data_IF_010003932579
#
_entry.id   IF_010003932579
#
_cell.length_a   1.000
_cell.length_b   1.000
_cell.length_c   1.000
_cell.angle_alpha   90.00
_cell.angle_beta   90.00
_cell.angle_gamma   90.00
#
_symmetry.space_group_name_H-M   'P 1'
#
loop_
_entity.id
_entity.type
_entity.pdbx_description
1 polymer ?
#
# COMPACT_ATOMS: atom_id res chain seq x y z
N UNK A 1 -9.61 27.89 45.40
CA UNK A 1 -8.78 27.21 46.38
C UNK A 1 -7.86 26.76 44.91
N UNK A 2 -6.65 27.10 45.01
CA UNK A 2 -5.69 28.28 45.97
C UNK A 2 -4.79 27.61 46.10
N UNK A 3 -3.60 28.48 45.72
CA UNK A 3 -2.11 28.47 45.76
C UNK A 3 -1.13 27.84 45.07
N UNK A 4 -0.76 28.52 44.03
CA UNK A 4 0.71 29.77 44.12
C UNK A 4 2.13 28.60 44.53
N UNK A 5 2.83 28.82 43.21
CA UNK A 5 4.38 29.70 43.89
C UNK A 5 4.32 30.19 42.61
N UNK A 6 5.31 31.22 42.86
CA UNK A 6 6.59 32.01 41.56
C UNK A 6 7.63 32.47 42.46
N UNK A 7 8.55 32.51 41.41
CA UNK A 7 9.17 33.56 41.23
C UNK A 7 10.62 33.65 40.21
N UNK A 8 10.48 35.10 39.20
CA UNK A 8 12.18 35.47 38.19
C UNK A 8 13.14 35.17 38.78
N UNK A 9 14.04 35.76 37.95
CA UNK A 9 15.53 36.36 38.12
C UNK A 9 16.12 36.54 37.14
N UNK A 10 16.26 37.81 36.65
CA UNK A 10 17.60 38.60 35.59
C UNK A 10 18.56 39.33 35.84
N UNK A 11 19.69 38.72 35.29
CA UNK A 11 20.64 39.81 34.74
C UNK A 11 21.64 39.36 34.02
N UNK A 12 22.11 40.31 32.73
CA UNK A 12 22.86 40.70 32.52
C UNK A 12 24.57 41.13 32.68
N UNK A 13 25.27 41.47 31.72
CA UNK A 13 26.35 41.55 31.49
C UNK A 13 27.56 42.30 32.11
N UNK A 14 28.96 42.42 32.04
CA UNK A 14 29.30 42.96 30.80
C UNK A 14 31.08 42.46 30.23
N UNK A 15 31.46 43.03 29.15
CA UNK A 15 32.65 42.99 28.48
C UNK A 15 34.12 43.57 28.73
N UNK A 16 35.01 43.16 28.57
CA UNK A 16 36.07 44.13 28.32
C UNK A 16 37.39 43.21 27.80
N UNK A 17 38.89 43.13 27.48
CA UNK A 17 39.03 44.78 27.18
C UNK A 17 40.17 43.85 26.13
N UNK A 18 41.00 44.57 24.78
CA UNK A 18 42.12 44.24 23.64
C UNK A 18 43.21 44.70 24.52
N UNK A 19 44.48 44.20 24.14
CA UNK A 19 46.08 44.91 23.93
C UNK A 19 46.83 44.51 23.21
N UNK A 20 47.44 45.51 22.03
CA UNK A 20 48.10 44.68 21.07
C UNK A 20 49.55 44.72 21.74
N UNK A 21 50.62 44.58 21.12
CA UNK A 21 51.80 45.06 20.81
C UNK A 21 53.31 44.07 20.94
N UNK A 22 54.40 44.17 20.20
CA UNK A 22 55.28 45.31 18.69
C UNK A 22 56.02 44.18 18.46
N UNK A 23 55.99 44.53 17.10
CA UNK A 23 57.67 44.58 16.65
C UNK A 23 58.87 43.63 16.56
N UNK A 24 59.52 43.69 15.90
CA UNK A 24 60.36 43.89 14.20
C UNK A 24 61.71 42.75 14.46
N UNK A 25 61.81 42.51 13.00
CA UNK A 25 63.48 41.84 12.56
C UNK A 25 64.44 41.59 12.53
N UNK A 26 64.74 40.56 11.76
CA UNK A 26 66.52 40.61 11.30
C UNK A 26 67.17 39.03 11.38
N UNK A 27 67.22 38.78 10.47
CA UNK A 27 68.70 38.00 9.82
C UNK A 27 69.03 36.58 10.14
N UNK A 28 68.92 35.91 8.87
CA UNK A 28 70.43 34.96 8.41
C UNK A 28 70.18 33.58 9.08
N UNK A 29 70.36 32.74 8.50
CA UNK A 29 71.44 31.32 8.43
C UNK A 29 70.78 30.16 7.64
N UNK A 30 71.38 30.38 6.67
CA UNK A 30 71.58 28.73 5.68
C UNK A 30 71.26 27.47 7.07
N UNK A 31 70.76 26.78 6.67
CA UNK A 31 70.99 25.27 5.83
C UNK A 31 69.55 24.02 6.23
N UNK A 32 69.58 23.51 4.84
CA UNK A 32 69.38 22.11 4.73
C UNK A 32 68.14 21.76 4.63
N UNK A 33 67.81 21.38 3.34
CA UNK A 33 66.65 20.61 2.91
C UNK A 33 66.05 19.23 3.77
N UNK A 34 65.47 19.07 4.63
CA UNK A 34 64.90 18.20 5.18
C UNK A 34 63.18 17.64 4.58
N UNK A 35 63.26 17.15 3.25
CA UNK A 35 62.07 16.36 2.07
C UNK A 35 60.89 15.67 3.48
N UNK A 36 59.82 16.36 3.66
CA UNK A 36 59.30 15.83 4.33
C UNK A 36 57.54 15.95 3.17
N UNK A 37 57.48 14.59 3.47
CA UNK A 37 56.15 14.45 2.20
C UNK A 37 54.85 14.25 3.32
N UNK A 38 54.44 15.79 3.14
CA UNK A 38 53.18 15.95 3.99
C UNK A 38 52.13 15.38 2.95
N UNK A 39 51.89 14.17 2.92
CA UNK A 39 50.64 13.73 1.99
C UNK A 39 49.34 14.81 3.06
N UNK A 40 49.01 15.53 2.11
CA UNK A 40 47.61 16.34 2.71
C UNK A 40 46.73 15.10 2.67
N UNK A 41 46.04 14.64 3.81
CA UNK A 41 45.17 14.04 3.94
C UNK A 41 43.77 14.57 3.39
N UNK A 42 43.29 14.01 2.37
CA UNK A 42 41.66 14.58 2.12
C UNK A 42 40.66 15.52 3.55
N UNK A 43 40.24 16.11 3.08
CA UNK A 43 38.82 16.59 4.31
C UNK A 43 38.44 15.49 4.69
N UNK A 44 38.28 15.32 6.09
CA UNK A 44 37.52 13.95 6.61
C UNK A 44 35.84 14.58 6.09
N UNK A 45 35.32 13.91 4.85
CA UNK A 45 33.78 13.85 4.63
C UNK A 45 33.30 12.79 5.24
N UNK A 46 32.57 13.35 6.06
CA UNK A 46 31.38 13.22 6.48
C UNK A 46 30.09 12.15 6.19
N UNK A 47 29.44 11.81 6.25
CA UNK A 47 28.23 11.20 5.47
C UNK A 47 27.32 12.15 5.59
N UNK A 48 26.92 13.16 6.25
CA UNK A 48 26.09 14.41 6.11
C UNK A 48 26.86 15.14 4.62
N UNK A 49 27.80 15.14 4.59
CA UNK A 49 28.40 16.32 3.51
C UNK A 49 27.88 15.56 2.55
N UNK A 50 27.43 14.09 2.25
CA UNK A 50 27.24 13.34 0.60
C UNK A 50 25.50 13.47 0.47
N UNK A 51 24.83 13.67 2.26
CA UNK A 51 22.99 14.18 1.57
C UNK A 51 23.24 15.13 0.60
N UNK A 52 21.96 14.22 -0.72
CA UNK A 52 21.75 14.83 -1.72
C UNK A 52 20.40 16.17 -0.70
N UNK A 53 20.45 17.07 -1.27
CA UNK A 53 19.68 18.42 -0.51
C UNK A 53 18.37 17.99 -0.90
N UNK A 54 17.82 17.40 0.29
CA UNK A 54 16.14 17.19 -0.01
C UNK A 54 15.08 18.46 0.38
N UNK A 55 14.69 18.71 -1.26
CA UNK A 55 13.85 19.77 -0.65
C UNK A 55 12.46 19.89 -0.29
N UNK A 56 11.84 19.65 1.16
CA UNK A 56 10.57 19.79 1.59
C UNK A 56 9.03 19.86 0.87
N UNK A 57 9.35 20.72 -0.42
CA UNK A 57 7.93 20.64 -1.08
C UNK A 57 8.47 19.89 -2.30
N UNK A 58 9.56 18.86 -2.40
CA UNK A 58 9.65 17.63 -3.18
C UNK A 58 8.82 16.05 -2.78
N UNK A 59 8.25 16.42 -1.61
CA UNK A 59 7.72 15.28 -0.64
C UNK A 59 6.02 16.27 -0.05
N UNK A 60 5.84 17.30 -0.41
CA UNK A 60 4.53 17.78 0.08
C UNK A 60 4.06 19.02 -0.97
N UNK A 61 2.45 18.30 -0.90
CA UNK A 61 1.51 19.24 -1.36
C UNK A 61 0.48 19.82 -0.85
N UNK A 62 0.81 21.45 -0.94
CA UNK A 62 0.05 22.00 0.54
C UNK A 62 -0.72 23.61 -0.08
N UNK A 63 -2.29 24.13 -0.02
CA UNK A 63 -2.64 24.61 -0.34
C UNK A 63 -3.12 25.00 -1.93
N UNK A 64 -2.79 24.24 -2.68
CA UNK A 64 -3.46 24.02 -3.93
C UNK A 64 -4.69 24.21 -3.91
N UNK A 65 -4.87 24.73 -5.30
CA UNK A 65 -6.51 25.11 -5.96
C UNK A 65 -6.17 24.94 -7.63
N UNK A 66 -7.34 24.25 -7.73
CA UNK A 66 -7.82 24.18 -9.17
C UNK A 66 -6.59 23.45 -10.16
N UNK A 67 -5.75 22.45 -9.65
CA UNK A 67 -5.05 22.33 -9.92
C UNK A 67 -4.09 20.91 -10.23
N UNK A 68 -3.56 20.16 -11.42
CA UNK A 68 -3.25 19.10 -11.83
C UNK A 68 -2.04 18.96 -11.43
N UNK A 69 -1.66 17.89 -10.11
CA UNK A 69 -0.34 17.74 -9.46
C UNK A 69 0.17 16.22 -9.11
N UNK A 70 1.40 15.98 -8.49
CA UNK A 70 1.26 14.32 -8.25
C UNK A 70 3.21 14.30 -8.26
N UNK A 71 3.67 13.67 -8.55
CA UNK A 71 4.82 12.78 -8.24
C UNK A 71 4.98 11.50 -9.71
N UNK A 72 5.72 11.88 -10.50
CA UNK A 72 6.04 11.04 -11.75
C UNK A 72 6.85 9.59 -10.95
N UNK A 73 6.84 8.13 -12.06
CA UNK A 73 7.92 7.37 -11.58
C UNK A 73 9.03 7.23 -11.05
N UNK A 74 9.27 7.01 -9.93
CA UNK A 74 10.84 7.18 -9.19
C UNK A 74 11.41 8.42 -8.83
N UNK A 75 10.23 8.96 -8.37
CA UNK A 75 10.71 10.33 -7.07
C UNK A 75 9.90 10.54 -6.04
N UNK A 76 9.25 9.73 -5.55
CA UNK A 76 9.24 9.26 -3.66
C UNK A 76 10.28 8.34 -3.84
N UNK A 77 10.63 7.51 -4.65
CA UNK A 77 11.19 5.81 -3.73
C UNK A 77 11.07 6.04 -2.93
N UNK A 78 10.28 5.28 -2.07
CA UNK A 78 9.29 4.50 -0.91
C UNK A 78 9.88 5.82 0.07
N UNK A 79 9.55 7.34 -0.03
CA UNK A 79 9.85 8.31 0.99
C UNK A 79 8.41 8.69 1.91
N UNK A 80 8.13 9.43 2.90
CA UNK A 80 7.06 10.08 3.41
C UNK A 80 6.70 11.24 2.30
N UNK A 81 5.24 11.22 2.34
CA UNK A 81 4.33 12.75 1.35
C UNK A 81 2.99 12.80 2.08
N UNK A 82 2.69 14.17 1.75
CA UNK A 82 2.08 14.92 2.63
C UNK A 82 1.34 15.06 1.51
N UNK A 83 -0.28 15.85 1.74
CA UNK A 83 -1.22 16.54 1.04
C UNK A 83 -1.80 17.29 1.87
N UNK A 84 -1.84 18.48 2.19
CA UNK A 84 -2.76 19.29 3.00
C UNK A 84 -3.03 20.51 1.80
N UNK A 85 -4.51 21.00 2.71
CA UNK A 85 -5.28 22.16 2.39
C UNK A 85 -5.48 22.17 0.86
N UNK A 86 -5.75 21.04 0.42
CA UNK A 86 -5.62 21.32 -1.71
C UNK A 86 -7.42 21.26 -1.97
N UNK A 87 -7.98 22.34 -2.40
CA UNK A 87 -9.21 22.13 -3.13
C UNK A 87 -9.54 21.97 -4.64
N UNK A 88 -10.31 21.46 -5.21
CA UNK A 88 -10.68 21.20 -6.40
C UNK A 88 -9.12 20.64 -7.32
N UNK A 89 -8.43 19.65 -6.50
CA UNK A 89 -7.24 19.28 -7.30
C UNK A 89 -7.50 17.90 -8.19
N UNK A 90 -6.69 17.83 -9.30
CA UNK A 90 -6.16 16.45 -9.19
C UNK A 90 -5.10 15.62 -9.48
N UNK A 91 -4.95 14.85 -7.92
CA UNK A 91 -3.47 14.40 -8.00
C UNK A 91 -3.11 13.38 -8.20
N UNK A 92 -1.96 13.26 -8.86
CA UNK A 92 -1.61 11.84 -9.33
C UNK A 92 0.20 11.84 -8.58
N UNK A 93 -0.01 10.81 -7.29
CA UNK A 93 1.38 10.48 -6.88
C UNK A 93 1.65 8.75 -7.26
N UNK A 94 2.24 8.98 -8.72
CA UNK A 94 2.98 7.55 -9.42
C UNK A 94 3.64 6.87 -8.90
N UNK A 95 4.30 6.40 -7.56
CA UNK A 95 5.26 5.89 -7.11
C UNK A 95 4.86 5.16 -5.89
N UNK A 96 5.69 4.41 -5.32
CA UNK A 96 5.73 3.95 -4.04
C UNK A 96 6.27 4.83 -2.89
N UNK A 97 5.70 4.88 -1.69
CA UNK A 97 5.90 6.02 -0.36
C UNK A 97 5.47 5.03 0.80
N UNK A 98 6.43 5.59 1.89
CA UNK A 98 6.27 4.64 3.04
C UNK A 98 4.69 5.22 3.60
N UNK A 99 4.37 6.33 3.70
CA UNK A 99 3.25 7.24 4.29
C UNK A 99 2.68 7.98 3.35
N UNK A 100 1.28 8.43 3.60
CA UNK A 100 0.71 9.37 3.26
C UNK A 100 -0.47 10.08 4.07
N UNK A 101 0.07 11.15 4.01
CA UNK A 101 -1.52 11.93 5.23
C UNK A 101 -2.31 13.13 4.56
N UNK A 102 -3.18 13.03 4.29
CA UNK A 102 -4.26 13.52 3.53
C UNK A 102 -4.96 14.64 4.30
N UNK A 103 -4.35 15.94 4.15
CA UNK A 103 -5.61 16.83 5.34
C UNK A 103 -6.20 17.88 5.08
N UNK A 104 -7.18 18.26 5.09
CA UNK A 104 -8.08 19.31 5.34
C UNK A 104 -8.01 19.63 3.56
N UNK A 105 -8.43 18.62 2.67
CA UNK A 105 -8.65 18.45 1.33
C UNK A 105 -10.08 18.31 0.90
N UNK A 106 -10.43 19.36 -0.04
CA UNK A 106 -12.09 19.05 -0.64
C UNK A 106 -11.99 19.22 -2.24
N UNK A 107 -12.79 18.42 -2.22
CA UNK A 107 -13.50 18.21 -3.91
C UNK A 107 -11.90 17.86 -4.42
N UNK A 108 -11.24 16.79 -4.45
CA UNK A 108 -10.54 16.24 -4.89
C UNK A 108 -10.20 14.98 -5.42
N UNK A 109 -10.09 14.43 -6.31
CA UNK A 109 -9.29 13.42 -7.16
C UNK A 109 -8.34 13.10 -6.77
N UNK A 110 -7.76 12.05 -6.11
CA UNK A 110 -6.35 11.69 -5.86
C UNK A 110 -5.99 9.63 -6.52
N UNK A 111 -4.87 9.73 -6.79
CA UNK A 111 -4.49 8.25 -7.61
C UNK A 111 -3.20 8.48 -6.83
N UNK A 112 -2.74 7.42 -5.78
CA UNK A 112 -1.90 7.25 -5.07
C UNK A 112 -0.61 5.79 -5.64
N UNK A 113 -0.14 5.42 -5.98
CA UNK A 113 0.78 4.66 -5.46
C UNK A 113 0.88 3.62 -4.27
N UNK A 114 1.33 2.35 -4.21
CA UNK A 114 1.61 1.24 -3.19
C UNK A 114 2.72 2.17 -2.22
N UNK A 115 1.35 2.70 -0.80
CA UNK A 115 2.12 2.77 0.41
C UNK A 115 2.36 1.70 1.38
N UNK A 116 3.39 1.40 1.73
CA UNK A 116 4.17 0.75 2.32
C UNK A 116 3.45 0.39 3.67
N UNK A 117 3.42 1.10 4.46
CA UNK A 117 2.22 1.62 5.73
C UNK A 117 1.21 2.27 5.82
N UNK A 118 1.17 3.46 6.18
CA UNK A 118 -0.58 3.88 6.55
C UNK A 118 -0.70 5.11 5.34
N UNK A 119 -1.90 5.24 5.03
CA UNK A 119 -2.67 6.38 4.12
C UNK A 119 -4.21 6.46 5.45
N UNK A 120 -3.72 7.64 5.51
CA UNK A 120 -4.65 8.94 6.35
C UNK A 120 -5.31 9.81 6.35
N UNK A 121 -6.16 9.88 6.14
CA UNK A 121 -7.77 10.93 5.58
C UNK A 121 -7.90 11.61 7.06
N UNK A 122 -7.72 12.86 7.11
CA UNK A 122 -8.43 13.88 8.03
C UNK A 122 -8.72 14.43 7.32
N UNK A 123 -9.75 15.12 8.39
CA UNK A 123 -10.72 16.74 7.94
C UNK A 123 -11.11 16.47 6.04
N UNK A 124 -10.95 15.55 5.26
CA UNK A 124 -11.10 15.54 4.19
C UNK A 124 -12.81 15.39 3.63
N UNK A 125 -13.32 15.78 2.65
CA UNK A 125 -14.49 15.85 1.97
C UNK A 125 -14.65 16.10 0.28
N UNK A 126 -15.81 15.23 -0.49
CA UNK A 126 -15.85 14.72 -1.54
C UNK A 126 -14.40 14.52 -2.02
N UNK A 127 -13.96 13.68 -1.53
CA UNK A 127 -12.66 12.93 -2.23
C UNK A 127 -13.21 11.73 -3.03
N UNK A 128 -12.51 11.83 -4.31
CA UNK A 128 -12.41 10.11 -4.98
C UNK A 128 -11.19 9.72 -4.95
N UNK A 129 -10.73 8.42 -4.58
CA UNK A 129 -9.45 8.09 -5.19
C UNK A 129 -9.06 7.21 -5.41
N UNK A 130 -8.31 6.33 -5.73
CA UNK A 130 -7.55 4.91 -5.81
C UNK A 130 -6.38 4.98 -4.70
N UNK A 131 -6.36 3.73 -4.33
CA UNK A 131 -5.22 3.93 -3.24
C UNK A 131 -5.04 2.31 -2.65
N UNK A 132 -3.62 2.04 -2.76
CA UNK A 132 -3.01 0.40 -2.64
C UNK A 132 -2.01 0.86 -1.16
N UNK A 133 -2.39 0.39 -0.40
CA UNK A 133 -1.88 0.83 1.23
C UNK A 133 -1.91 -0.76 2.13
N UNK A 134 -0.96 -0.62 3.23
CA UNK A 134 -0.91 -1.83 4.42
C UNK A 134 -2.45 -1.04 5.35
N UNK A 135 -2.32 -0.14 5.43
CA UNK A 135 -3.48 0.15 6.16
C UNK A 135 -4.20 1.24 5.88
N UNK A 136 -5.44 1.22 5.80
CA UNK A 136 -5.87 2.70 5.68
C UNK A 136 -6.95 3.23 6.66
N UNK A 137 -6.96 4.30 7.22
CA UNK A 137 -7.52 5.51 7.82
C UNK A 137 -8.13 6.59 7.47
N UNK A 138 -9.15 6.92 8.22
CA UNK A 138 -9.68 8.01 8.00
C UNK A 138 -10.47 8.64 9.34
N UNK A 139 -10.24 9.67 9.48
CA UNK A 139 -10.64 10.38 10.57
C UNK A 139 -11.62 11.83 10.25
N UNK A 140 -13.13 12.41 10.67
CA UNK A 140 -13.75 13.55 10.65
C UNK A 140 -13.80 13.68 9.07
N UNK A 141 -13.70 12.69 8.28
CA UNK A 141 -13.80 12.88 6.81
C UNK A 141 -15.60 12.60 6.06
N UNK A 142 -16.06 12.91 4.86
CA UNK A 142 -17.19 13.20 4.12
C UNK A 142 -17.47 13.50 3.01
N UNK A 143 -18.44 12.35 3.04
CA UNK A 143 -18.53 11.80 0.98
C UNK A 143 -17.35 11.29 0.42
N UNK A 144 -16.50 10.16 0.60
CA UNK A 144 -15.31 10.11 0.10
C UNK A 144 -15.93 8.69 -0.93
N UNK A 145 -15.23 8.27 -1.93
CA UNK A 145 -15.26 7.48 -3.13
C UNK A 145 -14.09 6.55 -3.09
N UNK A 146 -13.59 5.41 -2.54
CA UNK A 146 -12.42 4.89 -2.76
C UNK A 146 -12.06 3.52 -3.08
N UNK A 147 -11.33 3.29 -4.13
CA UNK A 147 -11.14 2.18 -5.33
C UNK A 147 -9.74 1.84 -4.31
N UNK A 148 -9.95 0.56 -3.30
CA UNK A 148 -9.01 0.46 -2.64
C UNK A 148 -8.18 -0.95 -2.31
N UNK A 149 -6.74 -1.16 -2.31
CA UNK A 149 -6.32 -2.68 -2.45
C UNK A 149 -5.77 -2.01 -0.73
N UNK A 150 -6.31 -3.33 0.16
CA UNK A 150 -5.87 -2.79 2.01
C UNK A 150 -5.36 -3.92 2.41
N UNK A 151 -4.43 -4.34 2.78
CA UNK A 151 -3.45 -4.82 3.25
C UNK A 151 -4.52 -5.95 5.06
N UNK A 152 -4.74 -4.65 5.56
CA UNK A 152 -5.54 -4.54 6.47
C UNK A 152 -7.25 -4.45 6.73
N UNK A 153 -7.60 -4.57 7.61
CA UNK A 153 -9.30 -4.12 7.53
C UNK A 153 -8.62 -2.64 7.56
N UNK A 154 -9.15 -1.63 6.57
CA UNK A 154 -9.86 -0.71 6.07
C UNK A 154 -10.59 -0.21 7.73
N UNK A 155 -10.17 1.29 8.08
CA UNK A 155 -10.51 2.02 9.37
C UNK A 155 -11.20 2.91 8.97
N UNK A 156 -12.63 3.68 9.38
CA UNK A 156 -13.27 4.68 9.66
C UNK A 156 -13.42 5.22 10.87
N UNK A 157 -13.07 6.68 11.28
CA UNK A 157 -13.76 7.36 12.74
C UNK A 157 -14.06 8.59 12.44
N UNK A 158 -15.39 8.64 13.35
CA UNK A 158 -15.81 10.49 12.79
C UNK A 158 -16.25 10.62 11.79
N UNK A 159 -16.41 9.77 10.23
CA UNK A 159 -16.86 9.83 9.27
C UNK A 159 -17.79 9.14 8.60
N UNK A 160 -18.74 9.93 7.47
CA UNK A 160 -19.91 9.22 6.97
C UNK A 160 -19.94 9.56 5.88
N UNK A 161 -20.60 8.97 4.73
CA UNK A 161 -20.37 8.82 3.42
C UNK A 161 -19.41 7.93 2.30
N UNK A 162 -19.10 7.18 3.47
CA UNK A 162 -17.39 6.14 2.88
C UNK A 162 -17.93 5.36 1.79
N UNK A 163 -17.52 5.55 0.66
CA UNK A 163 -17.84 3.97 -0.08
C UNK A 163 -16.80 3.25 -0.37
N UNK A 164 -17.14 2.09 -0.51
CA UNK A 164 -15.32 1.15 -1.03
C UNK A 164 -15.61 0.36 -2.41
N UNK A 165 -15.16 0.41 -2.78
CA UNK A 165 -14.67 -0.34 -4.23
C UNK A 165 -13.39 -1.25 -4.23
N UNK A 166 -13.55 -2.35 -5.15
CA UNK A 166 -12.17 -2.92 -4.92
C UNK A 166 -10.79 -1.72 -6.22
N UNK A 167 -9.46 -2.17 -5.52
CA UNK A 167 -8.77 -1.51 -6.32
C UNK A 167 -8.79 -1.68 -7.90
N UNK A 168 -8.68 -1.05 -8.71
CA UNK A 168 -8.69 -0.86 -10.29
C UNK A 168 -7.91 0.03 -11.19
N UNK A 169 -6.51 -0.40 -11.43
CA UNK A 169 -5.54 0.59 -11.58
C UNK A 169 -4.62 -0.53 -12.43
N UNK A 170 -3.85 0.38 -13.23
CA UNK A 170 -2.98 -0.11 -14.06
C UNK A 170 -1.94 1.33 -14.47
N UNK A 171 -0.39 0.68 -14.40
CA UNK A 171 0.66 1.77 -15.20
C UNK A 171 1.43 0.97 -15.56
N UNK A 172 3.02 0.81 -15.91
CA UNK A 172 3.32 -0.06 -16.48
C UNK A 172 4.48 -0.10 -15.46
N UNK A 173 5.09 0.72 -14.27
CA UNK A 173 6.03 0.70 -13.16
C UNK A 173 5.13 0.23 -12.14
N UNK A 174 3.52 -0.02 -11.65
CA UNK A 174 2.59 -0.27 -11.19
C UNK A 174 3.33 -1.38 -10.18
N UNK A 175 3.37 -2.64 -10.84
CA UNK A 175 3.96 -4.21 -10.21
C UNK A 175 4.79 -3.78 -9.67
N UNK A 176 6.12 -2.87 -10.19
CA UNK A 176 7.36 -3.01 -9.18
C UNK A 176 7.27 -2.51 -8.46
N UNK A 177 6.21 -0.65 -8.07
CA UNK A 177 6.38 -0.03 -6.97
C UNK A 177 5.28 -1.23 -5.68
N UNK A 178 4.40 -2.37 -6.38
CA UNK A 178 3.81 -3.07 -5.40
C UNK A 178 4.96 -3.52 -4.45
N UNK A 179 5.86 -4.40 -5.20
CA UNK A 179 6.75 -4.95 -4.85
C UNK A 179 7.74 -4.21 -4.14
N UNK A 180 8.00 -2.84 -3.99
CA UNK A 180 9.05 -2.08 -3.78
C UNK A 180 8.41 -1.68 -1.88
N UNK A 181 7.24 -1.12 -2.01
CA UNK A 181 6.20 -1.35 -1.08
C UNK A 181 6.14 -2.38 0.20
N UNK A 182 6.72 -3.57 -0.68
CA UNK A 182 6.05 -4.99 -0.16
C UNK A 182 4.91 -5.28 0.04
N UNK A 183 4.12 -4.60 -0.99
CA UNK A 183 2.43 -5.52 -0.95
C UNK A 183 2.34 -6.22 -1.77
N UNK A 184 1.35 -7.37 -1.58
CA UNK A 184 1.14 -8.42 -1.94
C UNK A 184 -0.10 -7.66 -2.53
N UNK A 185 -0.25 -7.97 -3.72
CA UNK A 185 -1.21 -7.66 -4.52
C UNK A 185 -2.59 -8.86 -4.35
N UNK A 186 -2.77 -9.54 -4.02
CA UNK A 186 -3.24 -10.77 -3.05
C UNK A 186 -3.88 -10.87 -2.10
N UNK A 187 -3.41 -9.54 -1.14
CA UNK A 187 -3.94 -9.54 0.28
C UNK A 187 -4.51 -8.07 0.04
N UNK A 188 -5.65 -8.09 -0.02
CA UNK A 188 -6.94 -6.98 -0.25
C UNK A 188 -8.12 -7.42 0.21
N UNK A 189 -8.29 -6.73 1.36
CA UNK A 189 -9.84 -6.07 2.86
C UNK A 189 -10.57 -5.54 2.46
N UNK A 190 -10.48 -4.77 1.06
CA UNK A 190 -11.39 -3.32 0.90
C UNK A 190 -12.95 -3.19 0.94
N UNK A 191 -13.31 -4.27 1.39
CA UNK A 191 -14.62 -4.30 1.85
C UNK A 191 -14.74 -4.50 3.25
N UNK A 192 -13.97 -5.26 4.33
CA UNK A 192 -14.39 -5.15 5.69
C UNK A 192 -14.20 -3.98 6.65
N UNK A 193 -14.95 -2.97 6.02
CA UNK A 193 -14.54 -1.69 6.89
C UNK A 193 -14.92 -1.96 8.38
N UNK A 194 -14.03 -1.40 9.34
CA UNK A 194 -14.21 -1.34 10.18
C UNK A 194 -14.92 0.00 11.01
N UNK A 195 -15.82 0.62 11.53
CA UNK A 195 -16.01 1.81 12.05
C UNK A 195 -16.29 1.97 13.63
N UNK A 196 -15.38 2.62 13.95
CA UNK A 196 -15.27 3.50 15.04
C UNK A 196 -15.93 4.14 16.55
N UNK A 197 -16.83 4.37 15.26
CA UNK A 197 -18.31 5.26 15.49
C UNK A 197 -19.61 5.05 15.10
N UNK A 198 -19.84 4.12 14.98
CA UNK A 198 -21.28 3.72 15.04
C UNK A 198 -22.41 4.57 14.77
N UNK A 199 -23.10 4.90 14.11
CA UNK A 199 -24.41 5.73 14.64
C UNK A 199 -25.39 4.45 14.37
N UNK A 200 -26.18 4.60 15.85
CA UNK A 200 -27.40 3.65 15.74
C UNK A 200 -28.53 3.60 14.46
N UNK A 201 -28.69 3.06 13.96
CA UNK A 201 -29.83 3.15 12.53
C UNK A 201 -29.14 3.69 11.32
N UNK A 202 -27.94 4.09 11.42
CA UNK A 202 -27.02 5.20 10.10
C UNK A 202 -26.34 4.09 9.31
N UNK A 203 -25.91 4.21 8.26
CA UNK A 203 -24.66 3.55 7.59
C UNK A 203 -23.58 4.64 7.13
N UNK A 204 -22.48 4.64 8.05
CA UNK A 204 -21.64 5.71 7.75
C UNK A 204 -20.78 5.05 6.63
N UNK A 205 -20.83 3.88 6.22
CA UNK A 205 -19.95 3.34 4.98
C UNK A 205 -20.87 2.03 4.08
N UNK A 206 -20.76 2.41 2.89
CA UNK A 206 -21.20 1.44 1.83
C UNK A 206 -20.39 0.87 0.60
N UNK A 207 -20.45 -0.07 0.01
CA UNK A 207 -19.77 -0.64 -1.06
C UNK A 207 -20.52 -0.03 -2.44
N UNK A 208 -19.62 0.37 -3.34
CA UNK A 208 -19.52 1.21 -4.42
C UNK A 208 -20.67 0.10 -5.24
N UNK A 209 -21.40 0.43 -6.18
CA UNK A 209 -22.06 -0.44 -6.93
C UNK A 209 -20.92 -1.39 -8.12
N UNK A 210 -21.13 -2.89 -8.12
CA UNK A 210 -20.54 -3.52 -8.68
C UNK A 210 -19.86 -2.76 -10.46
N UNK A 211 -20.73 -1.95 -11.18
CA UNK A 211 -20.68 -1.77 -12.96
C UNK A 211 -19.66 -0.21 -12.66
N UNK A 212 -19.52 0.05 -11.10
CA UNK A 212 -19.03 1.80 -11.21
C UNK A 212 -17.92 1.62 -12.15
N UNK A 213 -17.61 2.83 -13.26
CA UNK A 213 -16.34 3.05 -14.11
C UNK A 213 -15.71 3.62 -12.99
N UNK A 214 -14.57 3.50 -12.70
CA UNK A 214 -13.60 4.15 -11.97
C UNK A 214 -12.97 5.55 -12.52
N UNK A 215 -13.28 5.66 -13.82
CA UNK A 215 -12.56 7.04 -14.93
C UNK A 215 -13.78 7.95 -14.64
N UNK A 216 -15.27 7.71 -14.33
CA UNK A 216 -15.97 8.23 -14.46
C UNK A 216 -15.94 9.25 -12.21
N UNK A 217 -14.95 8.95 -11.78
CA UNK A 217 -15.13 9.16 -10.71
C UNK A 217 -13.40 9.48 -10.60
N UNK A 218 -12.36 9.07 -10.52
CA UNK A 218 -11.12 9.61 -10.66
C UNK A 218 -10.64 9.23 -12.10
N UNK A 219 -10.95 10.49 -13.06
CA UNK A 219 -10.36 10.50 -14.47
C UNK A 219 -8.43 10.58 -14.39
N UNK A 220 -8.19 9.98 -15.48
CA UNK A 220 -6.97 9.45 -16.14
C UNK A 220 -5.79 11.05 -15.96
N UNK A 221 -5.31 10.92 -16.06
CA UNK A 221 -4.09 12.11 -15.87
C UNK A 221 -4.59 12.88 -17.45
N UNK A 222 -4.58 14.22 -17.62
CA UNK A 222 -5.45 15.09 -19.05
C UNK A 222 -3.95 15.04 -19.64
N UNK A 223 -4.01 15.01 -21.09
CA UNK A 223 -3.46 14.82 -21.77
C UNK A 223 -2.06 16.10 -22.08
N UNK A 224 -2.62 17.16 -21.34
CA UNK A 224 -1.24 18.13 -21.80
C UNK A 224 -0.59 18.08 -20.40
N UNK A 225 -0.80 17.49 -19.18
CA UNK A 225 -0.56 17.38 -18.23
C UNK A 225 1.39 17.09 -18.86
N UNK A 226 1.94 17.07 -17.09
CA UNK A 226 3.22 16.30 -17.13
C UNK A 226 2.81 14.93 -16.81
N UNK A 227 1.81 14.48 -16.50
CA UNK A 227 1.76 12.60 -16.12
C UNK A 227 0.96 12.11 -17.41
N UNK A 228 1.64 12.58 -18.40
CA UNK A 228 0.98 12.29 -19.98
C UNK A 228 1.60 10.95 -20.76
N UNK A 229 3.03 11.20 -19.80
CA UNK A 229 3.71 10.10 -20.07
C UNK A 229 3.93 8.41 -19.84
N UNK A 230 2.53 8.65 -18.13
CA UNK A 230 2.41 7.43 -17.65
C UNK A 230 0.86 7.27 -18.63
N UNK A 231 1.45 5.51 -18.98
CA UNK A 231 -0.02 4.98 -19.85
C UNK A 231 -0.89 4.14 -18.87
N UNK A 232 -1.69 4.82 -18.30
CA UNK A 232 -3.00 4.25 -17.13
C UNK A 232 -4.07 3.65 -18.02
N UNK A 233 -4.30 2.77 -17.07
CA UNK A 233 -5.75 2.29 -17.45
C UNK A 233 -6.74 1.42 -16.12
N UNK A 234 -7.85 2.05 -16.46
CA UNK A 234 -8.64 1.14 -15.30
C UNK A 234 -9.61 0.13 -15.75
N UNK A 235 -8.91 -0.30 -16.86
CA UNK A 235 -9.81 -1.84 -17.38
C UNK A 235 -9.45 -2.69 -16.31
N UNK A 236 -11.03 -3.73 -15.91
CA UNK A 236 -10.46 -4.77 -14.68
C UNK A 236 -9.74 -5.81 -15.16
N UNK A 237 -9.93 -6.00 -16.52
CA UNK A 237 -8.91 -7.18 -17.20
C UNK A 237 -6.98 -6.75 -17.02
N UNK A 238 -7.02 -5.39 -16.90
CA UNK A 238 -5.69 -4.91 -16.92
C UNK A 238 -5.31 -4.62 -15.35
N UNK A 239 -6.04 -4.92 -14.77
CA UNK A 239 -5.91 -3.79 -13.26
C UNK A 239 -4.54 -5.24 -12.76
N UNK A 240 -3.66 -4.12 -12.02
CA UNK A 240 -2.76 -4.88 -10.83
C UNK A 240 -3.21 -5.72 -10.10
N UNK A 241 -4.06 -5.24 -9.02
CA UNK A 241 -4.94 -6.11 -8.12
C UNK A 241 -6.23 -6.97 -9.04
N UNK A 242 -6.35 -8.10 -8.52
CA UNK A 242 -7.65 -9.02 -8.98
C UNK A 242 -8.53 -8.17 -8.64
N UNK A 243 -9.47 -8.44 -9.08
CA UNK A 243 -11.09 -7.91 -8.63
C UNK A 243 -11.69 -8.82 -8.19
N UNK A 244 -12.02 -8.60 -6.63
CA UNK A 244 -12.50 -9.45 -6.16
C UNK A 244 -13.90 -9.30 -6.13
N UNK A 245 -14.86 -10.09 -5.12
CA UNK A 245 -16.42 -9.52 -5.10
C UNK A 245 -16.42 -8.80 -3.41
N UNK A 246 -15.32 -9.65 -2.65
CA UNK A 246 -14.96 -9.56 -1.22
C UNK A 246 -16.45 -9.73 -0.41
N UNK A 247 -16.66 -8.87 0.52
CA UNK A 247 -17.73 -9.07 1.28
C UNK A 247 -19.52 -8.60 0.85
N UNK A 248 -19.69 -9.03 -0.27
CA UNK A 248 -20.79 -8.47 -1.33
C UNK A 248 -21.11 -10.23 -1.17
N UNK A 249 -22.39 -9.94 -1.04
CA UNK A 249 -23.65 -11.59 -1.32
C UNK A 249 -23.21 -11.91 -2.45
N UNK A 250 -23.07 -13.02 -2.16
CA UNK A 250 -22.44 -14.32 -3.14
C UNK A 250 -23.32 -15.07 -3.06
N UNK A 251 -23.89 -15.40 -4.67
CA UNK A 251 -24.78 -15.81 -5.98
C UNK A 251 -25.14 -17.15 -5.66
N UNK A 252 -23.93 -18.17 -5.67
CA UNK A 252 -23.86 -19.27 -5.53
C UNK A 252 -24.04 -19.56 -3.50
N UNK A 253 -24.05 -20.97 -3.03
CA UNK A 253 -23.54 -21.67 -1.92
C UNK A 253 -22.63 -22.14 -1.91
N UNK A 254 -21.89 -22.61 -3.02
CA UNK A 254 -20.83 -23.33 -3.52
C UNK A 254 -19.10 -22.21 -3.81
N UNK A 255 -18.47 -22.56 -2.62
CA UNK A 255 -17.57 -22.40 -3.12
C UNK A 255 -16.59 -23.11 -3.52
N UNK A 256 -15.27 -22.51 -3.78
CA UNK A 256 -13.35 -23.55 -3.97
C UNK A 256 -12.15 -22.81 -3.19
N UNK A 257 -11.35 -23.56 -2.76
CA UNK A 257 -10.50 -23.01 -2.16
C UNK A 257 -9.30 -23.83 -3.27
N UNK A 258 -8.30 -22.57 -3.86
CA UNK A 258 -7.81 -23.26 -4.88
C UNK A 258 -6.12 -22.28 -4.53
N UNK A 259 -5.06 -23.08 -3.65
CA UNK A 259 -4.07 -22.86 -3.19
C UNK A 259 -3.16 -23.30 -3.86
N UNK A 260 -2.30 -22.44 -4.41
CA UNK A 260 -0.91 -22.12 -4.91
C UNK A 260 0.38 -22.38 -4.48
N UNK A 261 1.43 -23.38 -4.30
CA UNK A 261 2.52 -23.08 -3.33
C UNK A 261 3.46 -22.05 -4.02
N UNK A 262 4.49 -21.70 -3.69
CA UNK A 262 5.52 -20.65 -3.73
C UNK A 262 6.49 -21.73 -5.20
N UNK A 263 6.48 -20.65 -5.84
CA UNK A 263 7.18 -20.87 -7.01
C UNK A 263 7.45 -19.97 -8.30
N UNK A 264 8.46 -20.43 -9.40
CA UNK A 264 8.92 -19.10 -10.40
C UNK A 264 7.71 -18.23 -10.58
N UNK A 265 6.33 -19.36 -11.07
CA UNK A 265 5.26 -19.26 -11.96
C UNK A 265 3.99 -19.06 -11.27
N UNK A 266 4.11 -18.65 -9.42
CA UNK A 266 2.75 -18.81 -8.39
C UNK A 266 2.14 -17.18 -9.05
N UNK A 267 2.46 -16.42 -9.21
CA UNK A 267 1.70 -14.98 -9.85
C UNK A 267 0.61 -15.47 -11.02
N UNK A 268 1.91 -16.16 -11.98
CA UNK A 268 1.38 -15.72 -13.25
C UNK A 268 0.00 -17.01 -13.39
N UNK A 269 0.14 -18.14 -12.89
CA UNK A 269 -0.78 -19.18 -12.41
C UNK A 269 -1.81 -18.99 -11.68
N UNK A 270 -1.46 -18.15 -11.07
CA UNK A 270 -2.79 -17.42 -10.18
C UNK A 270 -3.86 -16.59 -11.31
N UNK A 271 -3.41 -15.51 -11.49
CA UNK A 271 -3.78 -14.84 -13.02
C UNK A 271 -4.20 -15.23 -14.04
N UNK A 272 -4.09 -17.16 -14.28
CA UNK A 272 -4.33 -17.54 -15.27
C UNK A 272 -5.67 -18.30 -14.68
N UNK A 273 -5.51 -18.52 -13.65
CA UNK A 273 -6.88 -19.53 -13.00
C UNK A 273 -7.68 -18.46 -12.63
N UNK A 274 -7.57 -16.92 -12.30
CA UNK A 274 -8.54 -16.09 -12.20
C UNK A 274 -9.44 -15.80 -13.92
N UNK A 275 -8.29 -15.77 -14.88
CA UNK A 275 -8.82 -15.25 -16.10
C UNK A 275 -10.18 -17.15 -16.40
N UNK A 276 -9.72 -18.08 -16.25
CA UNK A 276 -10.07 -19.15 -16.65
C UNK A 276 -11.33 -19.43 -16.04
N UNK A 277 -11.33 -18.95 -14.93
CA UNK A 277 -12.59 -19.47 -13.78
C UNK A 277 -13.77 -17.80 -14.04
N UNK A 278 -13.27 -17.07 -14.68
CA UNK A 278 -14.17 -15.92 -14.90
C UNK A 278 -14.47 -15.97 -16.15
N UNK A 279 -14.04 -16.56 -17.15
CA UNK A 279 -13.95 -16.82 -18.79
C UNK A 279 -15.81 -17.98 -18.42
N UNK A 280 -15.48 -19.23 -17.16
CA UNK A 280 -16.39 -19.71 -17.12
C UNK A 280 -17.59 -19.74 -16.30
N UNK A 281 -17.39 -18.24 -15.70
CA UNK A 281 -19.00 -17.61 -15.58
C UNK A 281 -18.85 -17.52 -13.57
N UNK A 282 -17.12 -18.13 -13.22
CA UNK A 282 -17.05 -18.25 -11.37
C UNK A 282 -16.88 -16.78 -10.85
N UNK A 283 -16.67 -16.66 -9.75
CA UNK A 283 -16.52 -15.28 -9.42
C UNK A 283 -15.01 -15.20 -8.17
N UNK A 284 -14.75 -14.77 -8.52
CA UNK A 284 -13.29 -14.41 -7.40
C UNK A 284 -14.01 -13.73 -6.26
N UNK A 285 -13.99 -14.58 -5.33
CA UNK A 285 -14.53 -13.84 -3.79
C UNK A 285 -13.66 -13.28 -3.10
N UNK A 286 -12.37 -13.79 -2.41
CA UNK A 286 -11.11 -13.12 -2.07
C UNK A 286 -10.19 -13.65 -2.16
N UNK A 287 -8.97 -13.53 -2.26
CA UNK A 287 -7.63 -13.89 -1.88
C UNK A 287 -7.01 -13.19 -1.09
N UNK A 288 -5.99 -14.58 -0.56
CA UNK A 288 -4.60 -14.36 0.56
C UNK A 288 -2.94 -14.86 -0.28
N UNK A 289 -2.25 -13.88 0.52
CA UNK A 289 -1.09 -14.75 0.07
C UNK A 289 -0.34 -14.74 1.91
N UNK A 290 -0.23 -15.62 2.57
CA UNK A 290 0.64 -15.95 3.19
C UNK A 290 1.62 -17.62 3.77
N UNK A 291 2.45 -16.86 4.63
CA UNK A 291 3.59 -17.95 5.02
C UNK A 291 2.45 -19.01 5.78
N UNK A 292 3.00 -20.35 5.44
CA UNK A 292 2.29 -21.20 6.71
C UNK A 292 3.47 -21.73 7.44
N UNK A 293 3.23 -22.22 8.54
CA UNK A 293 4.04 -23.05 9.36
C UNK A 293 3.36 -24.93 9.57
N UNK A 294 4.63 -25.58 9.98
CA UNK A 294 4.13 -26.85 9.51
C UNK A 294 2.59 -27.34 10.48
N UNK A 295 2.42 -26.49 11.43
CA UNK A 295 1.52 -26.86 12.33
C UNK A 295 0.23 -26.32 11.66
N UNK A 296 0.08 -25.02 10.91
CA UNK A 296 -0.65 -24.54 9.96
C UNK A 296 -1.25 -24.96 9.11
N UNK A 297 -0.78 -26.42 8.21
CA UNK A 297 -0.85 -26.71 7.22
C UNK A 297 -2.01 -28.23 7.79
N UNK A 298 -1.19 -29.00 9.11
CA UNK A 298 -2.38 -29.85 9.82
C UNK A 298 -3.42 -29.46 9.91
N UNK A 299 -3.95 -28.08 10.56
CA UNK A 299 -5.00 -27.49 10.54
C UNK A 299 -5.82 -26.97 9.65
N UNK A 300 -5.04 -26.21 8.91
CA UNK A 300 -5.91 -25.85 7.26
C UNK A 300 -6.06 -26.98 6.33
N UNK A 301 -5.84 -28.07 6.16
CA UNK A 301 -5.32 -29.20 5.10
C UNK A 301 -6.00 -30.74 5.63
N UNK A 302 -6.40 -30.25 6.79
CA UNK A 302 -6.25 -31.58 7.57
C UNK A 302 -6.09 -32.93 6.77
N UNK A 303 -7.13 -33.78 6.46
CA UNK A 303 -6.82 -35.01 5.92
C UNK A 303 -6.19 -34.87 4.47
N UNK A 304 -6.01 -33.79 3.94
CA UNK A 304 -5.32 -33.40 3.10
C UNK A 304 -3.75 -33.09 3.35
N UNK A 305 -3.19 -32.60 4.21
CA UNK A 305 -2.03 -32.30 4.44
C UNK A 305 -0.86 -33.15 4.04
N UNK A 306 -1.02 -34.83 3.92
CA UNK A 306 0.27 -35.09 3.28
C UNK A 306 0.51 -35.10 2.18
N UNK A 307 1.81 -34.35 1.80
CA UNK A 307 2.38 -34.20 0.88
C UNK A 307 2.50 -32.50 0.65
N UNK A 308 2.07 -31.73 1.51
CA UNK A 308 1.96 -30.22 1.37
C UNK A 308 3.20 -29.85 2.11
N UNK A 309 3.80 -30.36 3.33
CA UNK A 309 4.37 -29.80 4.13
C UNK A 309 6.24 -29.30 3.61
N UNK A 310 6.51 -30.15 2.48
CA UNK A 310 7.71 -29.66 1.65
C UNK A 310 7.76 -28.34 1.12
N UNK A 311 6.22 -28.11 0.45
CA UNK A 311 6.07 -27.42 -0.60
C UNK A 311 5.84 -25.74 0.27
N UNK A 312 5.32 -25.86 1.54
CA UNK A 312 5.16 -24.40 2.36
C UNK A 312 6.95 -23.68 2.51
N UNK A 313 8.10 -24.52 2.70
CA UNK A 313 9.45 -24.12 2.76
C UNK A 313 9.47 -23.27 1.34
N UNK A 314 9.15 -23.25 0.54
CA UNK A 314 9.61 -22.68 -0.85
C UNK A 314 9.10 -21.45 -0.78
N UNK A 315 8.15 -20.71 0.57
CA UNK A 315 7.80 -19.46 0.60
C UNK A 315 6.26 -19.17 1.24
N UNK A 316 5.31 -17.92 0.66
CA UNK A 316 4.10 -18.02 1.05
C UNK A 316 3.32 -18.49 -0.10
N UNK A 317 1.86 -19.22 0.50
CA UNK A 317 0.89 -19.67 -0.07
C UNK A 317 -0.02 -18.43 -0.73
N UNK A 318 -0.27 -18.87 -2.15
CA UNK A 318 -1.14 -18.12 -2.55
C UNK A 318 -2.61 -18.63 -2.50
N UNK A 319 -3.60 -18.28 -1.76
CA UNK A 319 -4.97 -18.66 -2.15
C UNK A 319 -5.94 -17.96 -2.93
N UNK A 320 -7.17 -18.28 -3.31
CA UNK A 320 -8.24 -17.71 -4.21
C UNK A 320 -9.23 -18.30 -4.02
N UNK A 321 -10.47 -17.72 -3.54
CA UNK A 321 -11.49 -18.37 -2.88
C UNK A 321 -12.51 -18.32 -4.48
N UNK A 322 -13.27 -18.98 -4.96
CA UNK A 322 -14.31 -18.95 -6.08
C UNK A 322 -15.71 -19.43 -5.76
N UNK A 323 -16.30 -18.52 -6.28
CA UNK A 323 -17.97 -18.69 -5.75
C UNK A 323 -18.37 -19.32 -7.28
N UNK A 324 -18.91 -19.83 -7.26
CA UNK A 324 -20.80 -20.39 -8.01
C UNK A 324 -21.10 -21.82 -8.51
N UNK A 325 -21.97 -22.53 -8.70
CA UNK A 325 -22.76 -23.44 -8.72
C UNK A 325 -21.36 -24.09 -9.67
N UNK A 326 -21.38 -25.41 -9.50
CA UNK A 326 -20.31 -26.33 -10.11
C UNK A 326 -18.61 -25.93 -10.23
N UNK A 327 -18.44 -25.17 -9.13
CA UNK A 327 -17.12 -24.43 -9.10
C UNK A 327 -15.94 -25.16 -8.53
N UNK A 328 -16.16 -26.59 -7.61
CA UNK A 328 -15.19 -27.33 -7.21
C UNK A 328 -14.59 -28.27 -8.27
N UNK A 329 -15.99 -29.15 -9.07
CA UNK A 329 -15.49 -29.69 -10.36
C UNK A 329 -14.48 -29.21 -11.76
N UNK A 330 -15.27 -27.88 -11.62
CA UNK A 330 -14.03 -26.87 -12.71
C UNK A 330 -12.91 -26.64 -12.30
N UNK A 331 -12.95 -26.07 -10.71
CA UNK A 331 -11.29 -26.10 -10.34
C UNK A 331 -10.43 -27.30 -10.23
N UNK A 332 -10.87 -28.27 -9.52
CA UNK A 332 -10.19 -29.61 -10.24
C UNK A 332 -9.95 -29.80 -11.88
N UNK A 333 -10.76 -29.83 -12.52
CA UNK A 333 -10.22 -29.91 -14.29
C UNK A 333 -9.27 -28.70 -14.17
N UNK A 334 -9.32 -27.55 -13.96
CA UNK A 334 -8.06 -26.70 -14.07
C UNK A 334 -6.76 -27.13 -13.70
N UNK A 335 -7.19 -27.06 -12.33
CA UNK A 335 -5.96 -28.01 -11.92
C UNK A 335 -5.18 -29.41 -12.55
N UNK A 336 -6.00 -30.13 -12.94
CA UNK A 336 -5.32 -31.32 -14.07
C UNK A 336 -4.96 -31.13 -15.39
N UNK A 337 -5.96 -30.31 -15.73
CA UNK A 337 -6.14 -29.97 -17.52
C UNK A 337 -4.82 -28.78 -17.74
N UNK A 338 -4.66 -27.27 -17.00
CA UNK A 338 -4.10 -26.49 -17.39
C UNK A 338 -2.91 -26.49 -16.18
N UNK A 339 -2.99 -26.85 -15.11
CA UNK A 339 -2.10 -27.04 -13.96
C UNK A 339 -1.39 -28.00 -13.39
N UNK A 340 -1.44 -29.16 -14.62
CA UNK A 340 -0.78 -30.66 -14.40
C UNK A 340 0.56 -30.99 -14.05
N UNK A 341 1.53 -29.67 -13.83
CA UNK A 341 2.72 -29.94 -13.65
C UNK A 341 3.20 -28.68 -12.64
N UNK A 342 1.87 -28.33 -11.86
CA UNK A 342 2.24 -27.51 -10.67
C UNK A 342 1.50 -28.38 -9.71
N UNK A 343 2.56 -28.21 -8.48
CA UNK A 343 1.41 -28.57 -7.30
C UNK A 343 0.75 -27.53 -7.03
N UNK A 344 -0.37 -27.99 -6.96
CA UNK A 344 -1.44 -27.43 -5.78
C UNK A 344 -2.18 -27.87 -5.01
N UNK A 345 -3.33 -27.19 -4.80
CA UNK A 345 -4.11 -27.76 -3.23
C UNK A 345 -5.56 -27.23 -3.96
N UNK A 346 -6.69 -27.76 -4.17
CA UNK A 346 -8.07 -27.92 -4.67
C UNK A 346 -8.94 -28.83 -3.70
N UNK A 347 -10.03 -27.92 -3.17
CA UNK A 347 -11.02 -28.30 -2.57
C UNK A 347 -11.78 -29.45 -3.27
N UNK A 348 -11.87 -30.55 -2.48
CA UNK A 348 -12.45 -32.17 -3.29
C UNK A 348 -13.94 -32.10 -3.42
N UNK A 349 -14.56 -31.87 -2.88
CA UNK A 349 -15.52 -31.98 -3.25
C UNK A 349 -16.50 -30.72 -2.65
N UNK A 350 -17.83 -30.44 -3.25
CA UNK A 350 -19.40 -29.16 -2.76
C UNK A 350 -19.25 -29.41 -1.37
N UNK A 351 -19.22 -30.70 -0.55
CA UNK A 351 -19.83 -30.63 1.00
C UNK A 351 -19.02 -30.39 2.15
N UNK A 352 -17.54 -30.47 1.71
CA UNK A 352 -16.17 -29.66 2.55
C UNK A 352 -15.79 -28.70 1.77
N UNK A 353 -16.19 -28.03 0.61
CA UNK A 353 -15.16 -27.10 -0.11
C UNK A 353 -15.16 -25.90 1.22
N UNK A 354 -16.84 -25.44 1.31
CA UNK A 354 -16.87 -24.29 2.17
C UNK A 354 -16.00 -24.22 3.69
N UNK A 355 -15.81 -25.58 4.39
CA UNK A 355 -15.37 -26.03 5.31
C UNK A 355 -13.51 -25.89 5.02
N UNK A 356 -12.78 -26.10 3.92
CA UNK A 356 -11.78 -25.50 3.07
C UNK A 356 -11.67 -24.43 3.53
N UNK A 357 -11.89 -23.57 2.69
CA UNK A 357 -12.19 -22.14 2.55
C UNK A 357 -12.29 -21.46 4.03
N UNK A 358 -13.09 -21.17 4.98
CA UNK A 358 -13.58 -21.47 5.94
C UNK A 358 -11.73 -21.75 6.88
N UNK A 359 -11.88 -23.26 7.18
CA UNK A 359 -10.14 -23.00 7.82
C UNK A 359 -8.77 -22.26 7.31
N UNK A 360 -8.80 -21.81 6.12
CA UNK A 360 -7.51 -21.32 5.23
C UNK A 360 -7.80 -19.67 5.63
N UNK A 361 -9.22 -19.01 5.39
CA UNK A 361 -8.56 -18.26 5.59
C UNK A 361 -9.06 -17.45 7.14
N UNK A 362 -9.90 -17.95 7.93
CA UNK A 362 -9.71 -18.21 9.14
C UNK A 362 -8.31 -17.83 9.86
N UNK A 363 -7.77 -19.05 9.07
CA UNK A 363 -6.17 -19.19 9.67
C UNK A 363 -5.31 -17.90 9.05
N UNK A 364 -5.25 -17.41 8.03
CA UNK A 364 -4.98 -16.37 7.26
C UNK A 364 -4.83 -14.95 7.93
N UNK A 365 -6.19 -14.82 8.12
CA UNK A 365 -6.90 -13.40 8.74
C UNK A 365 -6.11 -13.02 10.42
N UNK A 366 -5.81 -15.07 11.01
CA UNK A 366 -5.45 -14.40 12.58
C UNK A 366 -3.40 -13.93 12.52
N UNK A 367 -3.44 -14.97 11.21
CA UNK A 367 -2.04 -14.51 10.87
C UNK A 367 -1.74 -12.52 10.61
N UNK A 368 -2.75 -12.21 10.18
CA UNK A 368 -2.38 -11.10 9.47
C UNK A 368 -2.81 -10.35 10.60
N UNK A 369 -3.54 -10.46 11.59
CA UNK A 369 -4.08 -9.64 12.86
C UNK A 369 -5.25 -8.77 12.10
N UNK A 370 -6.35 -9.44 11.05
CA UNK A 370 -7.51 -8.96 10.91
C UNK A 370 -8.42 -9.42 11.81
#
# INVERSE_FOLDING_TARGET
MGCWFSKKSKRKSPDKEATTTLEENTTTGNNISLSSNATEEPPKQYSWDKREKVDPKDFMLTGLKDATVGRLPGKLNGQQFVIQDCDNCKIFVLDHSATITIDDCTNCCIVMGPVKGSVFFRDCKDIKCVVACQQFRTRDCQKMEVFLCCATQPIIEASTGMKFGCFQYYYPELAFHFKDAGLSIFNNNWSNVHDFTPVSGETNWSLLPEDTVVLDHVPAPDPESEFKSVRVSAEASRSIVPMTKGGRRKESDESCLFVFFAGEYTTANARKLIDEASGKGFVLIQTKEVSMRPEDVSRVFQNNAEGLLEWITNGPVTALELNGDGVVEACKSMASDVFSGTKVFVSDNRSTSSRDVDNFFNFADMQMGL
#
